data_IF_338382844148
#
_entry.id   IF_338382844148
#
_cell.length_a   1.000
_cell.length_b   1.000
_cell.length_c   1.000
_cell.angle_alpha   90.00
_cell.angle_beta   90.00
_cell.angle_gamma   90.00
#
_symmetry.space_group_name_H-M   'P 1'
#
loop_
_entity.id
_entity.type
_entity.pdbx_description
1 polymer ?
#
# COMPACT_ATOMS: atom_id res chain seq x y z
N UNK A 1 -12.50 11.41 16.46
CA UNK A 1 -11.76 11.96 16.74
C UNK A 1 -10.88 10.76 15.22
N UNK A 2 -10.22 11.69 14.49
CA UNK A 2 -9.40 10.61 13.52
C UNK A 2 -7.95 9.35 14.24
N UNK A 3 -7.82 8.69 14.28
CA UNK A 3 -7.17 7.26 14.44
C UNK A 3 -5.60 8.26 14.95
N UNK A 4 -4.80 8.21 15.49
CA UNK A 4 -3.66 8.56 15.79
C UNK A 4 -2.55 7.97 14.66
N UNK A 5 -2.92 6.90 13.61
CA UNK A 5 -2.40 6.53 12.44
C UNK A 5 -2.57 7.78 10.80
N UNK A 6 -4.00 8.39 11.21
CA UNK A 6 -4.70 9.31 10.29
C UNK A 6 -3.62 10.67 10.68
N UNK A 7 -2.99 10.85 11.78
CA UNK A 7 -2.59 12.16 12.04
C UNK A 7 -1.20 11.52 11.15
N UNK A 8 -0.75 10.38 11.44
CA UNK A 8 1.01 10.01 11.55
C UNK A 8 1.20 10.27 9.98
N UNK A 9 0.09 9.96 8.78
CA UNK A 9 0.33 9.74 7.80
C UNK A 9 0.15 11.08 7.06
N UNK A 10 -0.77 11.91 7.67
CA UNK A 10 -1.06 13.16 7.36
C UNK A 10 -0.22 14.46 7.88
N UNK A 11 0.77 14.08 9.02
CA UNK A 11 1.83 15.24 9.49
C UNK A 11 2.97 14.51 7.98
N UNK A 12 3.06 13.48 8.17
CA UNK A 12 4.17 13.42 6.91
C UNK A 12 3.91 13.98 5.47
N UNK A 13 2.59 13.83 5.05
CA UNK A 13 2.29 14.45 4.06
C UNK A 13 2.93 16.06 3.89
N UNK A 14 2.32 16.06 5.03
CA UNK A 14 2.40 18.45 5.17
C UNK A 14 3.70 18.64 5.17
N UNK A 15 4.07 17.55 6.45
CA UNK A 15 5.87 17.94 6.89
C UNK A 15 6.77 18.02 5.54
N UNK A 16 6.30 16.91 4.73
CA UNK A 16 7.17 16.74 2.96
C UNK A 16 7.02 17.48 2.41
N UNK A 17 5.72 18.16 2.45
CA UNK A 17 5.33 19.38 1.39
C UNK A 17 6.04 20.46 1.62
N UNK A 18 6.18 20.45 3.15
CA UNK A 18 6.86 21.95 4.10
C UNK A 18 8.11 21.87 3.40
N UNK A 19 8.52 21.13 3.60
CA UNK A 19 10.19 20.80 3.29
C UNK A 19 10.39 21.01 2.00
N UNK A 20 10.01 19.98 1.00
CA UNK A 20 10.17 21.07 -0.51
C UNK A 20 9.98 21.96 -0.69
N UNK A 21 9.05 22.90 -0.16
CA UNK A 21 8.78 24.41 -0.36
C UNK A 21 9.56 25.30 0.07
N UNK A 22 10.27 25.04 1.15
CA UNK A 22 11.05 25.78 1.84
C UNK A 22 11.16 25.21 3.47
N UNK A 23 12.41 25.57 4.30
CA UNK A 23 12.96 24.71 5.26
C UNK A 23 12.07 25.23 6.67
N UNK A 24 10.47 26.14 6.49
CA UNK A 24 9.67 26.53 6.90
C UNK A 24 8.53 25.67 7.25
N UNK A 25 7.85 25.20 7.93
CA UNK A 25 6.78 24.38 8.33
C UNK A 25 5.47 25.59 8.68
N UNK A 26 4.58 24.69 8.20
CA UNK A 26 3.47 25.92 8.61
C UNK A 26 2.52 25.58 9.30
N UNK A 27 1.45 26.29 9.92
CA UNK A 27 0.56 26.44 10.80
C UNK A 27 -0.21 25.36 11.06
N UNK A 28 -0.84 24.45 9.65
CA UNK A 28 -1.24 23.09 9.45
C UNK A 28 -0.91 22.20 9.86
N UNK A 29 0.92 22.30 9.40
CA UNK A 29 1.64 21.13 9.95
C UNK A 29 2.17 21.20 11.20
N UNK A 30 2.28 21.95 11.95
CA UNK A 30 2.21 22.14 13.13
C UNK A 30 1.11 21.37 14.45
N UNK A 31 -0.48 21.92 13.25
CA UNK A 31 -1.58 21.37 14.12
C UNK A 31 -1.73 20.00 14.10
N UNK A 32 -1.25 18.93 12.94
CA UNK A 32 -1.02 17.67 13.06
C UNK A 32 -0.02 17.07 14.10
N UNK A 33 0.88 17.72 13.90
CA UNK A 33 2.42 17.35 14.90
C UNK A 33 1.99 17.57 16.46
N UNK A 34 1.42 17.98 16.62
CA UNK A 34 1.33 18.87 18.16
C UNK A 34 0.00 17.60 18.71
N UNK A 35 -0.59 16.54 17.94
CA UNK A 35 -1.77 15.70 18.02
C UNK A 35 -0.71 14.55 18.16
N UNK A 36 0.56 13.93 17.61
CA UNK A 36 1.37 12.92 17.93
C UNK A 36 2.42 12.81 19.59
N UNK A 37 2.43 11.54 20.24
CA UNK A 37 3.33 11.99 21.02
C UNK A 37 5.09 12.06 20.77
N UNK A 38 5.90 12.20 21.34
CA UNK A 38 7.28 12.45 20.68
C UNK A 38 7.91 11.74 20.22
N UNK A 39 7.92 10.33 20.36
CA UNK A 39 7.98 8.86 19.78
C UNK A 39 7.62 9.40 17.88
N UNK A 40 6.21 9.34 17.75
CA UNK A 40 5.83 9.41 16.97
C UNK A 40 6.32 10.83 15.79
N UNK A 41 6.06 11.90 16.66
CA UNK A 41 6.52 13.31 15.93
C UNK A 41 8.71 12.74 15.15
N UNK A 42 9.24 11.90 16.08
CA UNK A 42 10.34 12.18 15.98
C UNK A 42 10.42 11.11 14.90
N UNK A 43 9.51 9.91 14.62
CA UNK A 43 9.20 9.19 13.40
C UNK A 43 9.37 10.22 12.15
N UNK A 44 7.86 10.86 11.81
CA UNK A 44 7.42 11.59 11.41
C UNK A 44 8.53 12.24 10.41
N UNK A 45 9.29 13.51 11.55
CA UNK A 45 10.33 14.56 10.88
C UNK A 45 11.36 13.44 9.97
N UNK A 46 12.19 12.39 10.63
CA UNK A 46 12.78 11.39 9.94
C UNK A 46 12.12 10.81 8.27
N UNK A 47 11.29 10.95 8.25
CA UNK A 47 10.66 9.89 7.09
C UNK A 47 10.27 10.83 6.50
N UNK A 48 9.81 12.39 6.93
CA UNK A 48 9.52 13.95 6.29
C UNK A 48 10.73 13.97 5.14
N UNK A 49 12.45 14.25 6.13
CA UNK A 49 13.23 14.68 5.56
C UNK A 49 13.43 13.37 4.68
N UNK A 50 13.98 12.77 4.77
CA UNK A 50 14.77 11.56 3.96
C UNK A 50 13.42 11.32 2.77
N UNK A 51 11.89 11.37 2.91
CA UNK A 51 11.40 11.32 1.69
C UNK A 51 11.10 12.81 0.99
N UNK A 52 11.58 14.24 1.58
CA UNK A 52 12.14 15.46 0.28
C UNK A 52 13.11 14.98 -0.50
N UNK A 53 14.09 14.61 0.89
CA UNK A 53 15.52 14.16 -0.34
C UNK A 53 15.26 13.43 -1.67
N UNK A 54 14.69 12.22 -0.96
CA UNK A 54 14.42 11.31 -2.05
C UNK A 54 13.36 11.39 -3.34
N UNK A 55 12.54 12.36 -2.57
CA UNK A 55 11.69 13.27 -3.98
C UNK A 55 12.78 14.25 -4.92
N UNK A 56 13.90 14.76 -4.50
CA UNK A 56 14.17 15.86 -4.76
C UNK A 56 15.28 14.93 -5.78
N UNK A 57 16.04 13.66 -5.35
CA UNK A 57 16.77 13.04 -6.52
C UNK A 57 15.95 12.38 -7.58
N UNK A 58 14.49 11.62 -7.15
CA UNK A 58 13.90 10.81 -8.20
C UNK A 58 12.97 11.87 -8.93
N UNK A 59 13.27 13.31 -9.26
CA UNK A 59 12.33 14.38 -10.01
C UNK A 59 13.64 14.95 -10.64
N UNK A 60 13.52 14.47 -12.27
CA UNK A 60 13.67 15.06 -13.57
C UNK A 60 14.03 16.50 -13.60
N UNK A 61 13.69 17.53 -12.69
CA UNK A 61 13.46 18.57 -12.63
C UNK A 61 13.33 19.75 -11.73
N UNK A 62 13.88 20.83 -11.82
CA UNK A 62 14.01 21.70 -10.22
C UNK A 62 12.22 21.72 -9.57
N UNK A 63 12.40 21.65 -8.36
CA UNK A 63 11.16 21.48 -8.13
C UNK A 63 10.63 23.13 -7.70
N UNK A 64 9.96 23.90 -7.94
CA UNK A 64 9.68 25.15 -7.94
C UNK A 64 8.56 25.32 -6.27
N UNK A 65 7.49 23.91 -6.75
CA UNK A 65 6.45 24.15 -5.57
C UNK A 65 6.13 22.85 -5.14
N UNK A 66 5.77 22.33 -4.37
CA UNK A 66 4.64 21.17 -3.84
C UNK A 66 2.90 21.48 -3.19
N UNK A 67 2.14 20.80 -3.24
CA UNK A 67 1.10 20.70 -3.04
C UNK A 67 0.64 19.91 -2.68
N UNK A 68 -0.19 19.36 -1.34
CA UNK A 68 -1.20 18.46 -1.12
C UNK A 68 -2.32 18.22 -1.37
N UNK A 69 -2.39 17.23 -2.76
CA UNK A 69 -3.43 16.53 -3.11
C UNK A 69 -4.64 15.71 -2.37
N UNK A 70 -4.04 14.90 -1.71
CA UNK A 70 -4.80 13.77 -0.69
C UNK A 70 -6.13 14.14 -0.21
N UNK A 71 -6.22 15.34 0.16
CA UNK A 71 -7.78 15.60 1.16
C UNK A 71 -8.46 16.46 -0.47
N UNK A 72 -8.26 16.86 -1.52
CA UNK A 72 -8.84 17.48 -2.44
C UNK A 72 -9.38 16.40 -3.25
N UNK A 73 -8.83 15.64 -3.78
CA UNK A 73 -9.20 14.28 -4.53
C UNK A 73 -10.23 13.56 -4.49
N UNK A 74 -11.55 13.72 -4.83
CA UNK A 74 -12.64 12.97 -4.31
C UNK A 74 -12.44 11.68 -4.55
N UNK A 75 -13.00 10.61 -4.10
CA UNK A 75 -13.26 9.20 -3.82
C UNK A 75 -13.20 8.31 -5.34
N UNK A 76 -12.16 7.88 -5.60
CA UNK A 76 -11.96 7.47 -6.93
C UNK A 76 -10.76 7.80 -8.07
N UNK A 77 -10.22 9.08 -7.79
CA UNK A 77 -8.81 9.90 -8.29
C UNK A 77 -7.66 9.38 -7.50
N UNK A 78 -6.68 9.01 -7.85
CA UNK A 78 -5.27 8.85 -7.35
C UNK A 78 -5.25 8.87 -5.91
N UNK A 79 -4.23 8.27 -5.12
CA UNK A 79 -3.62 7.41 -4.37
C UNK A 79 -2.43 8.75 -4.01
N UNK A 80 -2.40 9.69 -4.46
CA UNK A 80 -1.64 11.16 -4.54
C UNK A 80 -1.81 11.56 -3.53
N UNK A 81 -0.49 12.01 -2.66
CA UNK A 81 -0.47 12.56 -1.30
C UNK A 81 0.16 13.92 -1.76
N UNK A 82 1.39 13.63 -2.57
CA UNK A 82 1.61 15.45 -3.11
C UNK A 82 1.59 15.08 -4.20
N UNK A 83 2.37 16.65 -4.63
CA UNK A 83 2.25 17.25 -6.03
C UNK A 83 3.19 17.88 -6.32
N UNK A 84 4.66 17.68 -6.84
CA UNK A 84 5.41 18.62 -7.41
C UNK A 84 5.16 19.27 -8.54
N UNK A 85 5.84 20.62 -8.67
CA UNK A 85 5.87 21.32 -9.36
C UNK A 85 7.14 21.60 -10.21
N UNK A 86 7.45 21.91 -11.65
CA UNK A 86 8.45 22.84 -12.05
C UNK A 86 8.16 23.80 -12.62
N UNK A 87 9.14 25.01 -12.70
CA UNK A 87 9.41 26.07 -13.20
C UNK A 87 8.47 26.41 -15.00
N UNK A 88 8.82 25.00 -15.47
CA UNK A 88 8.23 25.26 -16.89
C UNK A 88 6.89 24.33 -17.08
N UNK A 89 5.98 24.41 -15.57
CA UNK A 89 4.69 23.62 -15.79
C UNK A 89 4.57 21.76 -15.69
N UNK A 90 6.17 21.49 -15.39
CA UNK A 90 6.39 20.32 -15.42
C UNK A 90 5.61 19.87 -13.96
N UNK A 91 4.92 18.85 -13.73
CA UNK A 91 4.30 17.98 -12.63
C UNK A 91 4.73 16.55 -12.11
N UNK A 92 4.96 16.13 -11.41
CA UNK A 92 5.29 14.46 -10.98
C UNK A 92 4.02 14.49 -9.61
N UNK A 93 3.10 13.59 -9.57
CA UNK A 93 2.57 13.20 -8.52
C UNK A 93 3.65 12.07 -7.34
N UNK A 94 3.18 12.09 -5.96
CA UNK A 94 3.99 11.40 -5.33
C UNK A 94 2.83 10.95 -4.33
N UNK A 95 2.97 9.22 -3.80
CA UNK A 95 2.05 9.00 -2.86
C UNK A 95 3.35 8.28 -1.56
N UNK A 96 3.03 8.82 -0.76
CA UNK A 96 3.71 8.88 0.59
C UNK A 96 3.05 7.71 1.58
N UNK A 97 4.32 6.99 2.05
CA UNK A 97 3.63 5.76 3.65
C UNK A 97 4.74 6.01 4.43
N UNK A 98 4.77 5.83 5.47
CA UNK A 98 5.37 5.87 6.84
C UNK A 98 5.36 4.42 7.65
N UNK A 99 5.83 3.57 7.52
CA UNK A 99 5.30 2.41 8.58
C UNK A 99 6.97 1.74 9.32
N UNK A 100 6.34 1.54 10.76
CA UNK A 100 7.53 0.95 11.80
C UNK A 100 7.65 -0.39 11.51
N UNK A 101 6.69 -1.27 10.64
CA UNK A 101 6.85 -2.85 10.39
C UNK A 101 7.79 -2.93 9.37
N UNK A 102 7.92 -4.34 9.30
CA UNK A 102 8.55 -4.81 8.18
C UNK A 102 7.48 -5.07 6.78
N UNK A 103 6.97 -4.63 6.52
CA UNK A 103 5.89 -4.56 5.57
C UNK A 103 4.95 -3.27 5.13
N UNK A 104 4.98 -2.48 3.98
CA UNK A 104 4.21 -1.53 4.03
C UNK A 104 2.55 -1.29 3.53
N UNK A 105 1.51 -1.16 3.75
CA UNK A 105 0.49 -1.06 3.12
C UNK A 105 0.46 -0.07 1.99
N UNK A 106 0.45 -0.72 0.67
CA UNK A 106 0.19 0.01 -0.56
C UNK A 106 -1.32 0.34 -0.99
N UNK A 107 -2.11 -0.81 -0.99
CA UNK A 107 -3.19 -0.68 -1.05
C UNK A 107 -4.57 -1.12 0.01
N UNK A 108 -5.40 -1.19 -0.45
CA UNK A 108 -6.56 -1.27 0.29
C UNK A 108 -8.05 -1.87 -0.71
N UNK A 109 -7.87 -2.70 -1.77
CA UNK A 109 -9.15 -3.17 -2.10
C UNK A 109 -10.17 -3.68 -2.12
N UNK A 110 -11.34 -3.79 -2.14
CA UNK A 110 -12.32 -4.39 -2.11
C UNK A 110 -12.19 -5.61 -2.83
N UNK A 111 -12.86 -7.03 -2.43
CA UNK A 111 -12.34 -8.24 -3.29
C UNK A 111 -13.07 -8.10 -4.66
N UNK A 112 -13.81 -7.45 -4.78
CA UNK A 112 -14.27 -7.18 -6.25
C UNK A 112 -13.38 -6.39 -7.00
N UNK A 113 -12.80 -5.35 -6.12
CA UNK A 113 -11.88 -4.53 -7.36
C UNK A 113 -10.74 -5.13 -6.84
N UNK A 114 -10.43 -6.01 -6.79
CA UNK A 114 -8.89 -6.95 -6.66
C UNK A 114 -9.07 -8.01 -7.73
N UNK A 115 -10.50 -8.27 -7.65
CA UNK A 115 -11.01 -9.51 -8.84
C UNK A 115 -10.71 -9.17 -10.19
N UNK A 116 -11.36 -8.06 -10.59
CA UNK A 116 -10.55 -6.73 -11.97
C UNK A 116 -9.92 -6.37 -12.13
N UNK A 117 -8.46 -5.95 -10.96
CA UNK A 117 -7.09 -5.53 -11.34
C UNK A 117 -6.45 -6.72 -11.41
N UNK A 118 -6.78 -7.92 -10.46
CA UNK A 118 -5.56 -9.01 -10.85
C UNK A 118 -6.29 -10.04 -12.19
N UNK A 119 -7.38 -10.31 -12.05
CA UNK A 119 -7.69 -11.43 -13.12
C UNK A 119 -8.60 -11.10 -14.53
N UNK A 120 -8.95 -9.67 -14.32
CA UNK A 120 -9.69 -9.40 -15.45
C UNK A 120 -11.24 -9.73 -15.50
N UNK A 121 -11.55 -10.24 -14.12
CA UNK A 121 -13.26 -10.53 -13.95
C UNK A 121 -13.41 -10.01 -13.06
N UNK A 122 -15.16 -9.87 -13.15
CA UNK A 122 -16.06 -9.93 -12.20
C UNK A 122 -15.84 -11.22 -11.12
N UNK A 123 -15.94 -10.33 -9.35
CA UNK A 123 -15.87 -11.44 -8.54
C UNK A 123 -17.21 -12.55 -8.39
N UNK A 124 -17.82 -12.52 -8.97
CA UNK A 124 -18.84 -13.58 -9.59
C UNK A 124 -18.99 -13.99 -10.55
N UNK A 125 -17.91 -14.28 -11.26
CA UNK A 125 -17.46 -14.93 -12.54
C UNK A 125 -15.91 -15.51 -12.34
N UNK A 126 -15.22 -14.88 -11.04
CA UNK A 126 -14.39 -16.05 -10.59
C UNK A 126 -14.45 -16.91 -9.79
N UNK A 127 -16.02 -17.15 -8.89
CA UNK A 127 -16.46 -18.20 -8.31
C UNK A 127 -17.17 -18.93 -8.81
N UNK A 128 -16.73 -20.29 -7.96
CA UNK A 128 -17.89 -21.20 -8.43
C UNK A 128 -18.95 -20.56 -7.61
N UNK A 129 -20.30 -21.53 -8.07
CA UNK A 129 -21.87 -20.95 -7.44
C UNK A 129 -21.77 -21.25 -5.49
N UNK A 130 -20.74 -22.24 -5.25
CA UNK A 130 -20.56 -22.65 -3.84
C UNK A 130 -19.98 -21.82 -3.35
N UNK A 131 -18.31 -21.06 -4.11
CA UNK A 131 -17.68 -20.17 -3.13
C UNK A 131 -18.64 -18.83 -3.38
N UNK A 132 -19.01 -18.40 -4.24
CA UNK A 132 -19.91 -17.24 -3.59
C UNK A 132 -20.85 -17.57 -2.85
N UNK A 133 -22.12 -18.51 -2.52
CA UNK A 133 -22.66 -18.85 -1.20
C UNK A 133 -21.99 -18.60 -0.27
N UNK A 134 -21.01 -19.07 -0.45
CA UNK A 134 -19.80 -19.42 0.86
C UNK A 134 -19.58 -18.13 1.68
N UNK A 135 -18.86 -17.33 0.41
CA UNK A 135 -18.53 -15.85 0.75
C UNK A 135 -19.70 -15.27 1.23
N UNK A 136 -20.62 -15.16 0.57
CA UNK A 136 -21.92 -14.65 1.35
C UNK A 136 -22.82 -15.20 2.35
N UNK A 137 -22.90 -16.01 2.87
CA UNK A 137 -22.50 -16.56 4.32
C UNK A 137 -21.29 -15.84 5.22
N UNK A 138 -20.07 -15.80 4.84
CA UNK A 138 -19.63 -15.44 5.50
C UNK A 138 -19.36 -13.76 6.13
N UNK A 139 -19.53 -13.07 5.12
CA UNK A 139 -19.63 -11.81 4.99
C UNK A 139 -21.11 -11.70 5.91
N UNK A 140 -22.09 -12.05 5.92
CA UNK A 140 -23.00 -11.93 6.90
C UNK A 140 -22.95 -12.57 8.10
N UNK A 141 -22.56 -13.40 7.76
CA UNK A 141 -21.77 -14.16 9.71
C UNK A 141 -20.81 -12.86 10.15
N UNK A 142 -19.81 -12.32 9.99
CA UNK A 142 -19.09 -11.18 10.24
C UNK A 142 -20.29 -10.01 10.39
N UNK A 143 -21.05 -9.59 9.53
CA UNK A 143 -22.01 -8.29 9.82
C UNK A 143 -22.54 -8.71 10.77
N UNK A 144 -23.01 -9.39 11.44
CA UNK A 144 -23.69 -9.96 12.64
C UNK A 144 -22.78 -10.35 13.87
N UNK A 145 -21.73 -10.05 13.76
CA UNK A 145 -20.94 -10.17 14.85
C UNK A 145 -20.23 -11.96 15.25
N UNK A 146 -20.91 -12.77 14.66
CA UNK A 146 -20.56 -14.35 14.80
C UNK A 146 -19.79 -15.05 14.73
N UNK A 147 -18.79 -14.22 13.54
CA UNK A 147 -17.26 -14.29 13.33
C UNK A 147 -16.08 -13.02 12.81
N UNK A 148 -15.53 -13.11 13.94
CA UNK A 148 -14.47 -12.45 13.84
C UNK A 148 -13.85 -11.74 12.45
N UNK A 149 -13.66 -10.64 12.48
CA UNK A 149 -13.05 -9.73 11.30
C UNK A 149 -11.60 -10.81 10.20
N UNK A 150 -11.23 -11.37 11.27
CA UNK A 150 -10.26 -12.35 10.98
C UNK A 150 -10.72 -13.65 10.00
N UNK A 151 -11.83 -13.46 9.19
CA UNK A 151 -12.70 -14.60 8.23
C UNK A 151 -11.48 -15.11 7.28
N UNK A 152 -10.18 -15.18 8.06
CA UNK A 152 -9.01 -14.84 6.67
C UNK A 152 -8.62 -16.71 6.24
N UNK A 153 -8.59 -17.39 7.31
CA UNK A 153 -8.87 -19.04 6.49
C UNK A 153 -9.26 -18.99 5.42
N UNK A 154 -10.79 -18.49 5.55
CA UNK A 154 -11.85 -19.51 4.86
C UNK A 154 -12.14 -18.61 3.35
N UNK A 155 -11.92 -16.96 3.46
CA UNK A 155 -10.99 -16.17 2.37
C UNK A 155 -10.15 -16.50 1.58
N UNK A 156 -9.12 -16.93 2.53
CA UNK A 156 -8.00 -17.72 1.42
C UNK A 156 -8.08 -18.83 1.36
N UNK A 157 -9.13 -19.68 1.37
CA UNK A 157 -9.29 -21.28 1.05
C UNK A 157 -10.17 -20.78 -0.03
N UNK A 158 -10.84 -19.45 -0.92
CA UNK A 158 -11.60 -19.53 -1.93
C UNK A 158 -10.66 -18.44 -2.79
N UNK A 159 -9.52 -17.56 -2.43
CA UNK A 159 -8.98 -16.97 -3.11
C UNK A 159 -7.42 -17.51 -3.81
N UNK A 160 -6.63 -18.59 -2.58
CA UNK A 160 -5.50 -19.01 -3.22
C UNK A 160 -5.90 -20.08 -4.69
N UNK A 161 -6.45 -20.56 -4.65
CA UNK A 161 -6.29 -21.27 -5.86
C UNK A 161 -6.75 -20.59 -7.01
N UNK A 162 -7.31 -19.58 -6.79
CA UNK A 162 -7.58 -18.70 -7.65
C UNK A 162 -6.12 -18.12 -8.56
N UNK A 163 -5.27 -17.66 -7.09
CA UNK A 163 -3.99 -16.82 -7.77
C UNK A 163 -3.24 -18.27 -8.31
N UNK A 164 -2.82 -19.35 -7.51
CA UNK A 164 -1.56 -20.39 -8.21
C UNK A 164 -2.61 -20.86 -9.46
N UNK A 165 -3.86 -20.81 -9.68
CA UNK A 165 -4.52 -21.47 -10.98
C UNK A 165 -4.16 -20.13 -12.39
N UNK A 166 -4.09 -18.85 -11.70
CA UNK A 166 -3.78 -17.90 -12.56
C UNK A 166 -2.47 -17.75 -12.93
N UNK A 167 -1.48 -17.48 -11.73
CA UNK A 167 -0.17 -18.17 -12.32
C UNK A 167 0.14 -19.05 -13.27
N UNK A 168 -0.58 -20.30 -12.91
CA UNK A 168 0.38 -21.78 -13.45
C UNK A 168 -0.53 -21.31 -15.16
N UNK A 169 -1.36 -20.49 -15.45
CA UNK A 169 -2.12 -20.24 -16.94
C UNK A 169 -1.10 -19.52 -17.33
N UNK A 170 -1.28 -18.09 -17.05
CA UNK A 170 -0.56 -16.97 -17.21
C UNK A 170 0.31 -16.22 -16.16
N UNK A 171 1.62 -16.15 -15.78
CA UNK A 171 2.42 -15.90 -14.65
C UNK A 171 3.04 -14.42 -15.43
N UNK A 172 3.29 -13.95 -16.85
CA UNK A 172 3.61 -12.87 -17.20
C UNK A 172 1.95 -11.81 -17.08
N UNK A 173 1.03 -12.09 -16.81
CA UNK A 173 0.27 -11.26 -16.98
C UNK A 173 -0.25 -11.45 -15.17
N UNK A 174 -0.21 -12.29 -14.46
CA UNK A 174 -0.29 -12.10 -13.29
C UNK A 174 0.89 -10.76 -12.71
N UNK A 175 2.12 -10.92 -13.11
CA UNK A 175 3.09 -9.99 -12.34
C UNK A 175 2.49 -8.60 -12.91
N UNK A 176 2.13 -8.53 -13.77
CA UNK A 176 1.99 -7.02 -14.66
C UNK A 176 0.82 -6.72 -13.79
N UNK A 177 0.05 -7.28 -13.47
CA UNK A 177 -1.54 -7.58 -12.69
C UNK A 177 -1.07 -6.90 -11.19
N UNK A 178 -0.29 -7.44 -10.27
CA UNK A 178 0.70 -7.17 -9.04
C UNK A 178 1.30 -6.04 -9.44
N UNK A 179 2.17 -5.79 -10.41
CA UNK A 179 2.70 -4.54 -10.66
C UNK A 179 1.99 -3.49 -10.44
N UNK A 180 0.37 -3.48 -11.30
CA UNK A 180 -0.45 -2.33 -11.63
C UNK A 180 -0.80 -1.89 -9.94
N UNK A 181 -1.30 -3.21 -9.09
CA UNK A 181 -2.02 -3.30 -8.10
C UNK A 181 -1.03 -2.60 -7.28
N UNK A 182 0.62 -2.70 -7.36
CA UNK A 182 1.41 -2.16 -5.78
C UNK A 182 1.46 -1.01 -6.23
N UNK A 183 0.90 -0.30 -7.79
CA UNK A 183 1.19 1.42 -7.47
C UNK A 183 2.36 1.89 -7.85
N UNK A 184 3.40 1.05 -8.39
CA UNK A 184 4.76 1.27 -8.68
C UNK A 184 4.67 2.48 -8.81
N UNK A 185 4.48 2.56 -10.07
CA UNK A 185 4.29 4.02 -11.62
C UNK A 185 4.01 5.02 -10.63
N UNK A 186 3.39 5.04 -9.58
CA UNK A 186 2.38 6.46 -8.83
C UNK A 186 4.13 6.99 -7.92
N UNK A 187 5.19 7.02 -8.25
CA UNK A 187 6.43 7.24 -7.39
C UNK A 187 6.06 7.12 -5.55
N UNK A 188 5.84 5.71 -5.46
CA UNK A 188 5.61 5.58 -4.37
C UNK A 188 6.36 5.42 -3.43
N UNK A 189 6.46 6.13 -2.01
CA UNK A 189 7.74 6.70 -1.42
C UNK A 189 6.96 6.09 -0.18
N UNK A 190 7.60 4.89 0.30
CA UNK A 190 7.49 4.51 1.52
C UNK A 190 8.57 4.12 2.53
N UNK A 191 8.58 4.97 3.24
CA UNK A 191 9.99 4.85 4.13
C UNK A 191 9.25 4.21 5.79
N UNK A 192 10.59 3.36 5.82
CA UNK A 192 10.73 2.84 7.21
C UNK A 192 11.42 3.27 7.78
N UNK A 193 10.45 3.90 9.31
CA UNK A 193 11.04 4.43 10.46
C UNK A 193 10.49 3.47 11.60
N UNK A 194 11.60 2.83 12.34
CA UNK A 194 11.42 1.97 13.50
C UNK A 194 10.57 2.66 14.54
N UNK A 195 9.94 1.93 15.72
CA UNK A 195 9.52 2.56 16.89
C UNK A 195 10.44 3.45 17.21
N UNK A 196 11.70 3.02 17.41
CA UNK A 196 12.22 4.30 18.35
C UNK A 196 12.63 5.41 17.76
N UNK A 197 12.27 5.78 16.19
CA UNK A 197 12.91 7.00 15.44
C UNK A 197 14.21 6.51 14.60
N UNK A 198 14.70 5.15 14.26
CA UNK A 198 15.37 5.31 13.35
C UNK A 198 15.03 4.94 11.88
N UNK A 199 15.75 5.69 11.16
CA UNK A 199 15.78 5.05 9.43
C UNK A 199 16.59 4.04 9.35
N UNK A 200 15.26 3.22 8.11
CA UNK A 200 15.47 1.82 8.18
C UNK A 200 15.70 1.72 6.46
N UNK A 201 15.04 2.41 5.56
CA UNK A 201 14.95 2.85 4.22
C UNK A 201 13.34 2.82 3.98
N UNK A 202 13.83 3.26 2.63
CA UNK A 202 13.19 3.23 1.31
C UNK A 202 12.26 1.41 1.18
N UNK A 203 11.55 1.74 0.03
CA UNK A 203 10.57 0.76 -0.73
C UNK A 203 10.63 2.02 -1.84
N UNK A 204 10.83 1.26 -2.40
CA UNK A 204 11.01 2.04 -4.35
C UNK A 204 10.79 1.09 -5.50
N UNK A 205 10.53 1.72 -6.51
CA UNK A 205 10.23 1.07 -7.68
C UNK A 205 11.75 0.28 -8.31
N UNK A 206 13.09 0.86 -8.12
CA UNK A 206 14.03 0.79 -8.44
C UNK A 206 14.50 -0.92 -7.70
N UNK A 207 13.83 -0.73 -6.70
CA UNK A 207 14.64 -1.93 -5.97
C UNK A 207 14.86 -3.57 -7.06
N UNK A 208 16.25 -3.78 -6.87
CA UNK A 208 16.52 -5.28 -7.94
C UNK A 208 15.03 -5.46 -8.24
N UNK A 209 15.20 -6.55 -7.05
CA UNK A 209 13.83 -7.67 -6.83
C UNK A 209 12.86 -7.13 -7.69
N UNK A 210 12.10 -5.99 -8.10
CA UNK A 210 11.12 -5.50 -8.53
C UNK A 210 11.38 -5.90 -10.41
N UNK A 211 12.75 -4.86 -10.77
CA UNK A 211 13.24 -4.92 -11.95
C UNK A 211 12.97 -6.30 -12.50
N UNK A 212 13.78 -7.28 -11.85
CA UNK A 212 13.77 -8.68 -12.01
C UNK A 212 12.11 -9.59 -12.13
N UNK A 213 11.32 -8.69 -11.46
CA UNK A 213 9.71 -9.07 -11.16
C UNK A 213 9.30 -8.61 -12.31
N UNK A 214 9.58 -7.38 -12.95
CA UNK A 214 9.01 -6.84 -13.80
C UNK A 214 9.66 -7.54 -15.31
N UNK A 215 11.13 -7.78 -15.34
CA UNK A 215 11.68 -8.34 -16.49
C UNK A 215 10.72 -10.42 -16.69
N UNK A 216 10.38 -10.70 -15.38
CA UNK A 216 10.15 -12.03 -15.85
C UNK A 216 11.03 -12.79 -15.05
N UNK A 217 12.07 -11.81 -14.66
CA UNK A 217 13.06 -13.33 -13.95
C UNK A 217 12.82 -13.83 -12.88
N UNK A 218 13.43 -15.08 -12.72
CA UNK A 218 13.31 -15.90 -10.97
C UNK A 218 12.12 -16.64 -11.21
N UNK A 219 11.98 -17.25 -10.45
CA UNK A 219 10.33 -18.09 -10.01
C UNK A 219 9.26 -17.35 -9.15
N UNK A 220 8.10 -17.23 -9.88
CA UNK A 220 7.14 -16.88 -8.63
C UNK A 220 6.35 -17.82 -7.92
N UNK A 221 7.06 -17.97 -6.64
CA UNK A 221 6.47 -18.65 -6.01
C UNK A 221 5.01 -18.28 -5.12
N UNK A 222 3.81 -18.86 -4.98
CA UNK A 222 2.53 -18.04 -4.10
C UNK A 222 2.40 -19.38 -2.92
N UNK A 223 2.50 -19.03 -1.80
CA UNK A 223 2.31 -19.71 -0.52
C UNK A 223 1.49 -19.22 0.39
N UNK A 224 1.49 -19.69 1.44
CA UNK A 224 0.75 -19.41 2.76
C UNK A 224 1.95 -19.93 4.14
N UNK A 225 1.52 -19.23 4.95
CA UNK A 225 2.12 -19.62 6.34
C UNK A 225 1.34 -20.17 7.51
N UNK A 226 1.57 -21.26 7.85
CA UNK A 226 0.79 -21.94 8.91
C UNK A 226 0.96 -20.76 10.37
N UNK A 227 1.57 -20.05 10.61
CA UNK A 227 1.35 -19.10 11.90
C UNK A 227 0.85 -17.97 10.89
N UNK A 228 -0.12 -17.64 9.87
CA UNK A 228 -0.67 -16.74 9.59
C UNK A 228 -1.75 -17.13 8.27
N UNK A 229 -2.84 -17.34 8.44
CA UNK A 229 -4.21 -18.17 8.07
C UNK A 229 -4.81 -16.63 7.55
N UNK A 230 -3.87 -15.35 7.31
CA UNK A 230 -5.04 -14.43 6.58
C UNK A 230 -4.25 -13.72 5.12
N UNK A 231 -3.15 -14.27 4.85
CA UNK A 231 -2.05 -14.00 3.99
C UNK A 231 -1.72 -14.62 2.99
N UNK A 232 -1.63 -14.45 1.61
CA UNK A 232 -1.31 -15.20 0.79
C UNK A 232 0.17 -14.47 0.18
N UNK A 233 1.25 -15.33 0.14
CA UNK A 233 1.92 -14.23 0.32
C UNK A 233 2.93 -14.94 -1.18
N UNK A 234 3.47 -13.83 -1.86
CA UNK A 234 4.31 -13.85 -3.43
C UNK A 234 6.06 -13.74 -2.82
N UNK A 235 6.40 -14.81 -3.36
CA UNK A 235 8.32 -14.97 -3.75
C UNK A 235 8.76 -14.94 -4.74
N UNK A 236 9.99 -14.11 -4.98
CA UNK A 236 10.59 -14.42 -6.09
C UNK A 236 11.94 -14.95 -5.54
N UNK A 237 12.12 -16.10 -5.84
CA UNK A 237 12.98 -16.94 -6.11
C UNK A 237 13.64 -17.10 -4.67
N UNK A 238 12.71 -17.03 -3.54
CA UNK A 238 12.69 -17.18 -1.94
C UNK A 238 12.71 -16.21 -1.27
N UNK A 239 12.77 -14.55 -2.38
CA UNK A 239 12.60 -13.68 -1.55
C UNK A 239 11.34 -13.01 -1.41
N UNK A 240 10.85 -12.64 -0.36
CA UNK A 240 9.39 -12.53 0.19
C UNK A 240 9.82 -10.86 -0.94
N UNK A 241 8.29 -11.06 -1.81
CA UNK A 241 7.75 -9.75 -2.60
C UNK A 241 6.57 -9.10 -2.04
N UNK A 242 5.48 -9.77 -1.92
CA UNK A 242 4.74 -9.06 -1.58
C UNK A 242 3.25 -10.08 -0.88
N UNK A 243 2.55 -9.80 0.21
CA UNK A 243 1.41 -10.36 0.49
C UNK A 243 -0.06 -9.41 0.66
N UNK A 244 -0.82 -10.29 -0.05
CA UNK A 244 -2.22 -9.64 0.54
C UNK A 244 -2.84 -10.31 1.76
N UNK A 245 -3.18 -9.79 2.08
CA UNK A 245 -3.97 -10.02 3.37
C UNK A 245 -5.17 -10.33 3.45
N UNK A 246 -6.18 -10.99 3.21
CA UNK A 246 -7.64 -10.60 3.06
C UNK A 246 -8.33 -10.58 4.58
N UNK A 247 -9.44 -9.73 4.31
CA UNK A 247 -10.24 -9.79 6.18
C UNK A 247 -12.06 -9.24 5.64
N UNK A 248 -12.70 -9.49 6.71
CA UNK A 248 -14.11 -8.55 6.76
C UNK A 248 -14.00 -7.64 6.53
N UNK A 249 -14.70 -6.47 6.31
CA UNK A 249 -14.95 -5.19 6.45
C UNK A 249 -16.62 -4.63 6.82
N UNK A 250 -16.83 -4.28 8.11
CA UNK A 250 -18.22 -3.89 8.44
C UNK A 250 -18.91 -2.41 7.47
N UNK A 251 -20.00 -2.11 7.76
CA UNK A 251 -20.39 -0.90 7.25
C UNK A 251 -20.09 0.42 7.44
N UNK A 252 -18.39 0.56 7.02
CA UNK A 252 -17.59 1.61 6.97
C UNK A 252 -17.89 3.04 5.87
N UNK A 253 -17.15 2.90 5.34
CA UNK A 253 -17.56 3.91 4.08
C UNK A 253 -18.47 3.18 2.77
N UNK A 254 -18.59 2.23 2.68
CA UNK A 254 -19.64 1.18 1.93
C UNK A 254 -21.11 0.85 2.46
N UNK A 255 -21.87 0.57 2.11
CA UNK A 255 -23.07 0.41 2.16
C UNK A 255 -23.55 -0.98 2.88
N UNK A 256 -22.51 -2.11 2.30
CA UNK A 256 -22.60 -2.95 2.81
C UNK A 256 -21.71 -3.56 3.66
N UNK A 257 -21.52 -4.90 4.30
CA UNK A 257 -20.62 -5.85 4.70
C UNK A 257 -20.07 -6.61 3.30
N UNK A 258 -18.63 -6.36 3.51
CA UNK A 258 -17.92 -6.78 2.71
C UNK A 258 -16.63 -7.70 2.55
N UNK A 259 -16.02 -8.46 2.02
CA UNK A 259 -14.36 -8.98 1.94
C UNK A 259 -13.53 -7.70 1.46
N UNK A 260 -12.68 -6.96 1.92
CA UNK A 260 -11.10 -6.76 1.12
C UNK A 260 -10.36 -7.42 1.59
N UNK A 261 -9.09 -6.96 0.72
CA UNK A 261 -7.89 -7.30 0.71
C UNK A 261 -7.16 -5.93 0.84
N UNK A 262 -5.47 -6.09 1.56
CA UNK A 262 -4.79 -5.29 1.67
C UNK A 262 -3.04 -6.03 1.10
N UNK A 263 -2.50 -5.28 -0.23
CA UNK A 263 -1.36 -5.55 -0.43
C UNK A 263 -1.02 -4.87 0.00
N UNK A 264 0.29 -5.28 0.50
CA UNK A 264 1.43 -5.18 1.22
C UNK A 264 2.45 -5.33 0.47
N UNK A 265 3.47 -4.88 0.49
CA UNK A 265 4.55 -5.20 0.02
C UNK A 265 5.81 -5.15 1.09
N UNK A 266 6.94 -6.18 1.12
CA UNK A 266 8.16 -6.21 1.89
C UNK A 266 8.97 -5.17 1.66
N UNK A 267 9.30 -4.49 2.89
CA UNK A 267 10.99 -4.12 3.21
C UNK A 267 12.25 -5.10 2.93
N UNK A 268 12.24 -4.92 1.66
CA UNK A 268 13.78 -5.55 1.48
C UNK A 268 14.98 -5.72 2.17
N UNK A 269 16.03 -5.40 2.19
CA UNK A 269 17.26 -4.29 2.88
C UNK A 269 17.24 -3.12 2.19
N UNK A 270 17.42 -2.18 2.53
CA UNK A 270 17.32 -1.10 2.34
C UNK A 270 18.19 -0.90 1.17
N UNK A 271 17.61 0.06 0.47
CA UNK A 271 18.21 1.35 -0.03
C UNK A 271 18.78 2.09 0.43
N UNK A 272 19.71 1.92 1.37
CA UNK A 272 20.69 3.24 1.74
C UNK A 272 21.10 4.20 0.68
N UNK A 273 20.49 5.37 1.43
CA UNK A 273 20.60 6.58 0.58
C UNK A 273 22.05 7.14 0.50
N UNK A 274 23.14 7.02 -0.54
CA UNK A 274 24.34 7.61 -0.23
C UNK A 274 24.79 8.57 -0.55
#
# INVERSE_FOLDING_TARGET
MPRQSEFIGKSHEKLTRDLLNSDQTQNDTEEQLSKLDKTNRDRVRIASEKSAEYIRQKTDFPIAEAEEVGDKLKAGSSDTDLRVFGPNGQRKPFSLKIDSGTTTNVRNPTLRSLSRGIFDQKLSELLTDEEHDRLGRLTSQYATGKIPSTMNGELLDIMEPKFIDFRNRNESALRKALLDEMRLETNLVACKVTGTANFDGFFSTNQPIFERFNSGDGKLDIYTKSTNNSSLFFALDNEDLLQIAMYGQSQGSESKPGARAVIRVAFGDAEELE
#
